data_IF_299279660547
#
_entry.id   IF_299279660547
#
_cell.length_a   1.000
_cell.length_b   1.000
_cell.length_c   1.000
_cell.angle_alpha   90.00
_cell.angle_beta   90.00
_cell.angle_gamma   90.00
#
_symmetry.space_group_name_H-M   'P 1'
#
loop_
_entity.id
_entity.type
_entity.pdbx_description
1 polymer ?
#
# COMPACT_ATOMS: atom_id res chain seq x y z
N UNK A 1 6.52 8.23 -2.41
CA UNK A 1 6.38 6.83 -1.52
C UNK A 1 5.76 5.52 -1.97
N UNK A 2 6.58 4.80 -1.85
CA UNK A 2 6.25 3.15 -2.15
C UNK A 2 5.22 2.68 -1.28
N UNK A 3 4.38 2.26 -1.60
CA UNK A 3 3.39 1.51 -0.58
C UNK A 3 4.37 -0.09 -0.52
N UNK A 4 4.07 -0.23 1.05
CA UNK A 4 5.05 -1.05 1.72
C UNK A 4 3.91 -2.40 2.23
N UNK A 5 4.15 -3.52 1.17
CA UNK A 5 3.46 -4.97 1.90
C UNK A 5 3.68 -5.26 2.86
N UNK A 6 4.71 -5.20 3.50
CA UNK A 6 4.76 -5.84 4.75
C UNK A 6 4.04 -5.46 6.16
N UNK A 7 4.00 -3.70 6.21
CA UNK A 7 3.08 -2.90 6.91
C UNK A 7 2.23 -2.99 6.34
N UNK A 8 1.45 -3.16 5.28
CA UNK A 8 0.03 -3.53 5.07
C UNK A 8 -0.89 -4.86 5.35
N UNK A 9 0.54 -5.85 5.52
CA UNK A 9 0.02 -7.10 5.78
C UNK A 9 -0.27 -6.87 6.86
N UNK A 10 0.64 -6.85 8.02
CA UNK A 10 0.04 -6.52 9.71
C UNK A 10 -0.94 -5.71 10.28
N UNK A 11 -1.11 -4.09 9.04
CA UNK A 11 -2.89 -4.02 9.23
C UNK A 11 -3.36 -4.57 8.81
N UNK A 12 -3.41 -5.60 8.22
CA UNK A 12 -4.46 -6.34 8.08
C UNK A 12 -4.50 -7.60 8.84
N UNK A 13 -3.66 -8.21 9.97
CA UNK A 13 -3.60 -9.23 10.53
C UNK A 13 -4.60 -8.46 11.54
N UNK A 14 -3.66 -7.43 11.98
CA UNK A 14 -4.48 -6.18 13.42
C UNK A 14 -6.02 -6.00 13.29
N UNK A 15 -6.60 -5.95 11.76
CA UNK A 15 -8.04 -5.53 11.66
C UNK A 15 -8.58 -6.94 11.90
N UNK A 16 -8.01 -7.52 11.54
CA UNK A 16 -8.81 -8.90 11.78
C UNK A 16 -8.90 -9.53 13.16
N UNK A 17 -8.01 -9.28 13.84
CA UNK A 17 -7.94 -9.68 15.06
C UNK A 17 -8.81 -8.80 16.22
N UNK A 18 -8.86 -7.42 15.81
CA UNK A 18 -10.13 -6.43 16.41
C UNK A 18 -11.34 -7.00 15.82
N UNK A 19 -11.43 -7.76 14.80
CA UNK A 19 -13.14 -8.53 14.55
C UNK A 19 -13.46 -9.56 14.92
N UNK A 20 -12.06 -10.32 16.01
CA UNK A 20 -12.48 -11.59 16.44
C UNK A 20 -11.98 -12.86 15.99
N UNK A 21 -10.94 -12.41 14.45
CA UNK A 21 -10.33 -13.39 14.18
C UNK A 21 -9.25 -13.44 14.38
N UNK A 22 -8.07 -14.98 14.24
CA UNK A 22 -7.06 -15.20 14.38
C UNK A 22 -6.40 -15.85 13.29
N UNK A 23 -5.83 -14.37 12.50
CA UNK A 23 -5.14 -14.24 11.53
C UNK A 23 -3.86 -15.29 11.43
N UNK A 24 -3.03 -15.75 12.67
CA UNK A 24 -2.07 -15.84 12.79
C UNK A 24 -2.12 -17.60 13.43
N UNK A 25 -3.10 -17.96 13.91
CA UNK A 25 -3.49 -19.25 14.52
C UNK A 25 -2.46 -20.40 14.12
N UNK A 26 -2.31 -21.68 14.70
CA UNK A 26 -1.54 -22.55 13.89
C UNK A 26 -2.68 -23.52 12.31
N UNK A 27 -3.97 -23.36 11.97
CA UNK A 27 -4.31 -23.70 11.31
C UNK A 27 -4.95 -22.36 10.42
N UNK A 28 -5.17 -21.01 11.36
CA UNK A 28 -5.37 -19.99 9.82
C UNK A 28 -4.30 -19.70 8.93
N UNK A 29 -4.53 -19.21 8.23
CA UNK A 29 -3.76 -18.45 6.60
C UNK A 29 -2.70 -17.49 7.87
N UNK A 30 -1.29 -18.11 7.55
CA UNK A 30 -0.21 -17.45 8.31
C UNK A 30 0.61 -16.37 7.62
N UNK A 31 1.37 -15.57 8.31
CA UNK A 31 1.76 -14.28 8.04
C UNK A 31 2.37 -14.36 6.35
N UNK A 32 2.62 -14.92 5.53
CA UNK A 32 2.83 -15.25 4.16
C UNK A 32 1.89 -14.92 3.43
N UNK A 33 0.63 -15.72 3.96
CA UNK A 33 -0.42 -15.33 2.93
C UNK A 33 -0.65 -14.20 2.96
N UNK A 34 -1.31 -13.62 4.19
CA UNK A 34 -1.56 -12.16 4.23
C UNK A 34 -0.69 -10.72 3.66
N UNK A 35 0.85 -11.50 3.52
CA UNK A 35 1.97 -10.86 2.72
C UNK A 35 1.73 -10.98 1.43
N UNK A 36 1.00 -12.00 0.70
CA UNK A 36 0.80 -12.46 -0.71
C UNK A 36 -0.54 -11.66 -1.33
N UNK A 37 -1.29 -11.30 0.20
CA UNK A 37 -2.54 -10.81 -0.05
C UNK A 37 -2.21 -9.15 -0.41
N UNK A 38 -1.44 -8.10 0.56
CA UNK A 38 -0.79 -7.21 0.87
C UNK A 38 -0.15 -6.88 -0.72
N UNK A 39 0.31 -7.74 -0.87
CA UNK A 39 1.60 -7.55 -2.19
C UNK A 39 0.37 -7.02 -3.85
N UNK A 40 -0.44 -8.23 -3.50
CA UNK A 40 -1.48 -8.19 -4.86
C UNK A 40 -2.38 -6.50 -4.82
N UNK A 41 -2.36 -6.21 -3.93
CA UNK A 41 -3.39 -4.95 -3.22
C UNK A 41 -2.36 -3.79 -3.59
N UNK A 42 -1.25 -3.58 -3.03
CA UNK A 42 0.01 -2.70 -3.16
C UNK A 42 0.04 -2.49 -4.94
N UNK A 43 0.34 -3.81 -5.32
CA UNK A 43 0.37 -3.78 -6.73
C UNK A 43 -0.83 -3.33 -7.67
N UNK A 44 -2.11 -3.98 -7.31
CA UNK A 44 -3.24 -3.33 -8.13
C UNK A 44 -3.09 -1.10 -7.91
N UNK A 45 -2.97 -0.78 -6.74
CA UNK A 45 -2.86 0.27 -6.53
C UNK A 45 -2.19 1.11 -7.14
N UNK A 46 -0.63 0.21 -6.97
CA UNK A 46 0.66 1.22 -8.02
C UNK A 46 0.26 1.76 -9.05
N UNK A 47 0.00 0.26 -9.80
CA UNK A 47 -0.33 -0.08 -10.95
C UNK A 47 -1.83 1.23 -11.93
N UNK A 48 -2.98 1.09 -10.74
CA UNK A 48 -3.32 2.00 -10.95
C UNK A 48 -3.74 3.08 -10.32
N UNK A 49 -2.72 4.06 -10.13
CA UNK A 49 -2.62 4.91 -9.82
C UNK A 49 -2.17 5.52 -11.06
N UNK A 50 -2.83 6.05 -11.51
CA UNK A 50 -2.87 7.17 -12.74
C UNK A 50 -2.44 8.62 -11.25
N UNK A 51 -1.21 9.00 -11.55
CA UNK A 51 -1.33 10.12 -11.09
C UNK A 51 -0.99 11.01 -12.21
N UNK A 52 -2.27 11.60 -12.39
CA UNK A 52 -2.43 13.14 -13.02
C UNK A 52 -1.49 13.76 -12.93
N UNK A 53 -0.80 13.99 -13.69
CA UNK A 53 0.62 14.80 -14.28
C UNK A 53 -0.52 15.73 -14.66
N UNK A 54 -0.57 16.77 -13.66
CA UNK A 54 -0.73 18.17 -13.47
C UNK A 54 -0.11 18.89 -14.68
N UNK A 55 -0.29 18.49 -16.03
CA UNK A 55 0.11 19.57 -16.97
C UNK A 55 0.70 21.29 -16.84
N UNK A 56 2.08 21.01 -16.79
CA UNK A 56 2.70 22.13 -16.72
C UNK A 56 2.36 23.48 -15.79
N UNK A 57 3.69 23.95 -14.94
CA UNK A 57 3.88 25.26 -14.42
C UNK A 57 5.47 25.78 -14.97
N UNK A 58 5.43 25.43 -16.07
CA UNK A 58 6.71 26.22 -16.78
C UNK A 58 6.09 27.79 -16.98
N UNK A 59 5.41 28.60 -16.08
CA UNK A 59 5.14 30.07 -16.26
C UNK A 59 5.71 30.82 -14.88
N UNK A 60 6.90 30.89 -14.69
CA UNK A 60 7.31 31.77 -13.85
C UNK A 60 9.56 31.88 -14.40
N UNK A 61 9.14 33.19 -14.96
CA UNK A 61 10.77 34.32 -15.25
C UNK A 61 11.50 34.06 -13.86
N UNK A 62 12.44 33.17 -13.41
CA UNK A 62 13.34 33.58 -12.32
C UNK A 62 14.16 34.36 -13.19
N UNK A 63 14.96 35.72 -13.02
CA UNK A 63 15.94 36.70 -13.12
C UNK A 63 16.88 36.14 -12.56
N UNK A 64 17.65 35.77 -13.38
CA UNK A 64 19.39 35.06 -13.18
C UNK A 64 20.10 36.73 -11.69
N UNK A 65 20.51 36.92 -11.18
CA UNK A 65 21.12 37.73 -10.08
C UNK A 65 22.06 37.02 -9.48
#
# INVERSE_FOLDING_TARGET
MALDPEVLAKDIEDAMAARGFSPLADKAAGHDWWLAFAEGIVNHITQNAEVPVATGSSAGSYKVT
#
